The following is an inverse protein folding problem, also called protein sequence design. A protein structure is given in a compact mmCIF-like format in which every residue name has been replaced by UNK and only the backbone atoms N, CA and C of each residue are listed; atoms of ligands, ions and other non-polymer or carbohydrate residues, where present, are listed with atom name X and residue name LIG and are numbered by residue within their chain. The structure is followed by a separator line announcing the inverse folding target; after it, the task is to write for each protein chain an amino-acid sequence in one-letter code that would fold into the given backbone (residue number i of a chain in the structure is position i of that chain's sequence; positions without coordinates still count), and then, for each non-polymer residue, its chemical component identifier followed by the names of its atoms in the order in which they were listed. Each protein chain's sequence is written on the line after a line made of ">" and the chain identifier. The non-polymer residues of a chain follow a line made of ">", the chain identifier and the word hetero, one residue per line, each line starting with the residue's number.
data_IF_858398043199
#
_entry.id   IF_858398043199
#
_cell.length_a   1.000
_cell.length_b   1.000
_cell.length_c   1.000
_cell.angle_alpha   90.00
_cell.angle_beta   90.00
_cell.angle_gamma   90.00
#
_symmetry.space_group_name_H-M   'P 1'
#
loop_
_entity.id
_entity.type
_entity.pdbx_description
1 polymer ?
#
# COMPACT_ATOMS: atom_id res chain seq x y z
N UNK A 1 -4.40 -17.01 25.41
CA UNK A 1 -3.77 -15.82 25.52
C UNK A 1 -3.16 -15.12 24.75
N UNK A 2 -3.68 -14.87 23.19
CA UNK A 2 -3.18 -14.23 22.32
C UNK A 2 -4.34 -12.87 22.07
N UNK A 3 -5.57 -13.36 22.53
CA UNK A 3 -6.63 -11.97 21.87
C UNK A 3 -6.35 -11.45 22.77
N UNK A 4 -5.98 -11.37 24.09
CA UNK A 4 -5.22 -10.43 25.16
C UNK A 4 -4.17 -9.83 24.82
N UNK A 5 -3.30 -9.62 23.77
CA UNK A 5 -2.18 -9.41 23.15
C UNK A 5 -2.57 -8.74 21.90
N UNK A 6 -3.58 -8.78 21.30
CA UNK A 6 -3.79 -7.92 20.17
C UNK A 6 -4.60 -6.46 20.54
N UNK A 7 -5.38 -6.67 22.01
CA UNK A 7 -6.27 -5.70 22.60
C UNK A 7 -4.84 -4.56 23.40
N UNK A 8 -4.36 -5.55 24.28
CA UNK A 8 -2.83 -4.85 24.98
C UNK A 8 -2.38 -4.08 23.41
N UNK A 9 -1.91 -4.37 22.61
CA UNK A 9 -1.32 -4.27 21.15
C UNK A 9 -1.93 -2.35 20.77
N UNK A 10 -3.39 -2.55 21.13
CA UNK A 10 -4.02 -1.44 20.64
C UNK A 10 -3.98 -0.27 21.49
N UNK A 11 -3.41 -0.56 22.89
CA UNK A 11 -3.06 0.39 24.01
C UNK A 11 -1.87 1.01 23.21
N UNK A 12 -0.74 0.54 22.52
CA UNK A 12 0.49 1.20 22.19
C UNK A 12 0.21 2.05 21.29
N UNK A 13 -0.95 2.04 20.50
CA UNK A 13 -1.57 2.97 19.59
C UNK A 13 -2.05 4.35 20.32
N UNK A 14 -2.20 4.30 21.77
CA UNK A 14 -2.43 5.83 22.20
C UNK A 14 -0.90 5.85 22.74
N UNK A 15 -0.25 5.21 23.49
CA UNK A 15 1.25 5.72 23.50
C UNK A 15 2.20 6.46 22.17
N UNK A 16 1.63 5.92 21.10
CA UNK A 16 2.35 6.44 19.75
C UNK A 16 1.57 7.83 19.30
N UNK A 17 0.46 7.97 20.10
CA UNK A 17 -0.34 9.56 19.88
C UNK A 17 -1.91 9.06 18.96
N UNK A 18 -1.77 7.92 18.63
CA UNK A 18 -3.18 7.45 17.52
C UNK A 18 -4.52 6.95 18.84
N UNK A 19 -5.05 8.54 19.21
CA UNK A 19 -5.67 8.12 20.32
C UNK A 19 -7.09 8.14 19.76
N UNK A 20 -8.50 7.43 20.60
CA UNK A 20 -9.89 7.80 19.90
C UNK A 20 -9.91 6.64 18.80
N UNK A 21 -9.17 5.80 18.47
CA UNK A 21 -9.35 4.70 17.44
C UNK A 21 -10.53 3.87 17.71
N UNK A 22 -11.65 3.83 17.04
CA UNK A 22 -12.50 2.70 16.97
C UNK A 22 -12.45 1.60 17.41
N UNK A 23 -12.53 0.74 19.00
CA UNK A 23 -12.46 0.00 19.29
C UNK A 23 -12.91 -1.41 19.17
N UNK A 24 -14.35 -0.94 18.22
CA UNK A 24 -14.97 -2.12 18.10
C UNK A 24 -14.77 -2.30 16.19
N UNK A 25 -14.82 -1.11 15.80
CA UNK A 25 -14.30 -1.63 14.44
C UNK A 25 -13.32 -2.56 14.13
N UNK A 26 -11.72 -1.94 14.56
CA UNK A 26 -10.89 -2.66 14.41
C UNK A 26 -10.47 -3.94 14.98
N UNK A 27 -11.50 -4.52 15.43
CA UNK A 27 -11.07 -6.09 15.66
C UNK A 27 -11.98 -7.04 14.88
N UNK A 28 -13.07 -6.12 14.77
CA UNK A 28 -13.95 -6.53 13.48
C UNK A 28 -13.94 -6.98 12.14
N UNK A 29 -12.96 -5.85 12.10
CA UNK A 29 -12.28 -5.83 10.91
C UNK A 29 -10.94 -6.82 10.42
N UNK A 30 -9.91 -6.67 11.48
CA UNK A 30 -8.85 -7.17 11.12
C UNK A 30 -8.78 -8.61 11.83
N UNK A 31 -9.32 -9.12 12.70
CA UNK A 31 -9.69 -10.34 13.33
C UNK A 31 -10.61 -11.11 12.42
N UNK A 32 -11.41 -10.97 11.92
CA UNK A 32 -12.42 -10.82 10.97
C UNK A 32 -12.01 -12.53 10.16
N UNK A 33 -12.19 -13.82 10.91
CA UNK A 33 -11.66 -15.31 10.26
C UNK A 33 -10.33 -15.20 10.72
N UNK A 34 -9.73 -14.46 11.66
CA UNK A 34 -8.29 -15.06 11.90
C UNK A 34 -8.49 -15.58 13.10
N UNK A 35 -7.65 -16.93 13.16
CA UNK A 35 -7.27 -18.11 14.19
C UNK A 35 -6.53 -17.09 15.25
N UNK A 36 -6.88 -16.68 16.10
CA UNK A 36 -6.41 -15.72 17.17
C UNK A 36 -5.53 -17.11 18.02
N UNK A 37 -5.54 -18.39 18.04
CA UNK A 37 -4.61 -19.12 18.86
C UNK A 37 -3.11 -19.37 17.70
N UNK A 38 -2.90 -18.84 16.46
CA UNK A 38 -1.71 -18.69 15.91
C UNK A 38 -1.23 -17.26 15.37
N UNK A 39 0.43 -17.79 16.18
CA UNK A 39 0.87 -16.26 16.28
C UNK A 39 0.96 -15.69 15.20
N UNK A 40 1.25 -16.04 14.05
CA UNK A 40 1.36 -15.45 12.54
C UNK A 40 0.31 -15.47 11.96
N UNK A 41 -0.68 -15.79 11.98
CA UNK A 41 -2.16 -14.78 11.74
C UNK A 41 -1.76 -13.62 12.31
N UNK A 42 -2.23 -13.83 13.54
CA UNK A 42 -2.29 -12.79 14.50
C UNK A 42 -1.14 -11.86 14.27
N UNK A 43 -0.09 -12.03 14.08
CA UNK A 43 1.10 -10.84 13.61
C UNK A 43 0.84 -10.18 12.14
N UNK A 44 0.11 -11.02 11.17
CA UNK A 44 -0.04 -10.43 9.67
C UNK A 44 -1.75 -9.55 10.20
N UNK A 45 -2.07 -9.82 10.95
CA UNK A 45 -3.79 -8.89 11.19
C UNK A 45 -3.03 -7.47 11.94
N UNK A 46 -2.25 -7.91 12.84
CA UNK A 46 -1.84 -6.22 13.40
C UNK A 46 -0.61 -5.65 12.67
N UNK A 47 0.54 -6.77 11.65
CA UNK A 47 0.20 -5.75 11.23
C UNK A 47 0.07 -5.03 9.51
N UNK A 48 -1.27 -5.54 9.19
CA UNK A 48 -1.97 -5.15 8.26
C UNK A 48 -2.42 -3.69 9.21
N UNK A 49 -3.24 -3.99 10.49
CA UNK A 49 -3.57 -3.06 11.04
C UNK A 49 -2.91 -1.42 10.98
N UNK A 50 -1.24 -2.02 11.49
CA UNK A 50 -0.20 -0.66 11.59
C UNK A 50 -0.29 -0.15 10.51
N UNK A 51 0.25 -0.70 8.90
CA UNK A 51 0.60 0.06 7.66
C UNK A 51 -0.72 0.45 7.48
N UNK A 52 -2.07 0.51 7.44
CA UNK A 52 -3.36 0.60 7.21
C UNK A 52 -3.51 2.19 8.09
N UNK A 53 -3.13 2.10 9.79
CA UNK A 53 -3.42 3.07 10.37
C UNK A 53 -2.08 4.58 9.87
N UNK A 54 -0.53 3.70 9.60
CA UNK A 54 0.25 4.45 9.73
C UNK A 54 0.44 5.44 8.39
N UNK A 55 0.07 4.57 7.03
CA UNK A 55 0.52 4.93 6.18
C UNK A 55 -0.60 4.77 5.33
N UNK A 56 -1.08 3.60 4.62
CA UNK A 56 -1.95 3.08 3.77
C UNK A 56 -3.20 4.19 3.79
N UNK A 57 -4.06 3.93 4.88
CA UNK A 57 -5.09 4.99 4.64
C UNK A 57 -5.33 6.55 4.85
N UNK A 58 -4.45 6.76 5.49
CA UNK A 58 -4.32 8.47 5.37
C UNK A 58 -3.70 9.09 4.07
N UNK A 59 -2.52 7.99 3.50
CA UNK A 59 -2.49 8.94 2.17
C UNK A 59 -3.18 8.46 0.97
N UNK A 60 -4.35 7.08 1.08
CA UNK A 60 -5.40 6.96 0.35
C UNK A 60 -6.49 7.92 0.49
N UNK A 61 -6.52 8.67 1.69
CA UNK A 61 -8.05 9.48 1.93
C UNK A 61 -7.47 10.56 1.16
N UNK A 62 -6.34 11.22 1.48
CA UNK A 62 -5.60 12.06 1.11
C UNK A 62 -5.65 12.37 -0.29
N UNK A 63 -5.32 11.27 -1.11
CA UNK A 63 -5.43 11.13 -2.29
C UNK A 63 -6.88 11.20 -3.21
N UNK A 64 -7.69 10.50 -2.67
CA UNK A 64 -8.79 10.39 -2.78
C UNK A 64 -9.61 11.70 -2.86
N UNK A 65 -9.40 12.59 -1.69
CA UNK A 65 -10.10 14.02 -0.68
C UNK A 65 -9.63 14.83 -2.27
N UNK A 66 -8.08 14.85 -2.44
CA UNK A 66 -7.09 15.55 -3.00
C UNK A 66 -7.61 15.78 -4.90
N UNK A 67 -8.31 14.26 -5.19
CA UNK A 67 -8.46 14.02 -6.50
C UNK A 67 -9.85 14.88 -6.72
N UNK A 68 -10.54 14.79 -5.67
CA UNK A 68 -12.35 15.56 -5.68
C UNK A 68 -12.41 17.00 -5.72
N UNK A 69 -11.06 17.47 -5.31
CA UNK A 69 -10.76 18.86 -5.52
C UNK A 69 -10.16 19.38 -6.50
N UNK A 70 -9.33 18.72 -7.21
CA UNK A 70 -8.62 19.67 -8.25
C UNK A 70 -9.43 19.48 -9.27
N UNK A 71 -8.75 20.29 -9.66
CA UNK A 71 -9.33 20.35 -11.08
C UNK A 71 -10.07 19.96 -12.40
N UNK A 72 -10.23 19.69 -13.38
CA UNK A 72 -10.68 18.43 -14.34
C UNK A 72 -9.11 18.27 -15.01
N UNK A 73 -8.29 19.32 -15.52
CA UNK A 73 -7.00 19.44 -15.94
C UNK A 73 -5.97 18.95 -15.36
N UNK A 74 -6.60 18.66 -14.00
CA UNK A 74 -5.65 17.99 -13.39
C UNK A 74 -5.76 16.79 -13.10
N UNK A 75 -4.68 15.76 -12.48
CA UNK A 75 -5.24 14.22 -12.93
C UNK A 75 -4.17 13.41 -11.54
N UNK A 76 -4.98 12.41 -10.53
CA UNK A 76 -4.48 12.07 -9.68
C UNK A 76 -4.18 10.80 -9.78
N UNK A 77 -3.05 9.95 -9.56
CA UNK A 77 -2.73 8.66 -9.95
C UNK A 77 -2.22 8.03 -8.45
N UNK A 78 -2.71 7.10 -8.59
CA UNK A 78 -2.30 6.05 -6.88
C UNK A 78 -2.00 4.61 -7.29
N UNK A 79 -0.63 4.72 -7.22
CA UNK A 79 -0.15 2.74 -6.87
C UNK A 79 -0.37 2.02 -5.37
N UNK A 80 -0.47 0.43 -5.90
CA UNK A 80 -0.29 -0.16 -4.67
C UNK A 80 1.36 -0.91 -4.84
N UNK A 81 1.85 -1.00 -4.38
CA UNK A 81 3.37 -1.68 -4.09
C UNK A 81 2.92 -3.27 -3.83
N UNK A 82 3.33 -4.18 -4.92
CA UNK A 82 2.69 -5.53 -3.90
C UNK A 82 4.18 -6.58 -4.54
N UNK A 83 5.38 -6.34 -5.04
CA UNK A 83 5.94 -6.49 -5.62
C UNK A 83 7.81 -5.85 -4.57
N UNK A 84 8.63 -6.83 -4.18
CA UNK A 84 9.75 -6.38 -3.03
C UNK A 84 11.49 -7.33 -3.62
N UNK A 85 12.08 -7.12 -4.10
CA UNK A 85 13.31 -7.44 -4.30
C UNK A 85 13.78 -8.18 -3.20
N UNK A 86 14.06 -9.43 -3.32
CA UNK A 86 14.44 -10.72 -2.30
C UNK A 86 16.15 -10.06 -2.39
N UNK A 87 16.45 -9.47 -2.91
CA UNK A 87 18.57 -9.34 -3.23
C UNK A 87 18.19 -7.76 -1.88
N UNK A 88 16.93 -6.86 -1.83
CA UNK A 88 16.71 -5.49 -0.91
C UNK A 88 16.39 -5.97 -0.29
N UNK A 89 15.31 -7.09 0.06
CA UNK A 89 14.81 -7.01 1.63
C UNK A 89 15.67 -8.01 2.35
N UNK A 90 16.92 -8.47 2.04
CA UNK A 90 17.68 -9.02 2.96
C UNK A 90 18.79 -8.26 3.48
N UNK A 91 19.18 -6.89 2.62
CA UNK A 91 20.13 -5.43 3.07
C UNK A 91 18.58 -4.91 4.28
N UNK A 92 17.94 -4.97 4.06
CA UNK A 92 16.52 -4.01 4.76
C UNK A 92 16.55 -4.90 6.45
N UNK A 93 17.33 -6.24 7.01
CA UNK A 93 16.33 -7.03 7.49
C UNK A 93 14.81 -7.30 7.24
N UNK A 94 14.00 -7.44 6.11
CA UNK A 94 12.77 -7.23 5.59
C UNK A 94 13.01 -8.74 5.67
N UNK A 95 12.44 -9.73 6.26
CA UNK A 95 11.71 -10.95 5.85
C UNK A 95 10.42 -11.30 5.31
N UNK A 96 10.59 -11.44 3.88
CA UNK A 96 9.28 -11.28 2.95
C UNK A 96 8.35 -12.50 3.45
N UNK A 97 8.85 -13.28 4.27
CA UNK A 97 7.67 -14.64 4.24
C UNK A 97 6.61 -14.47 5.21
N UNK A 98 7.15 -13.53 6.47
CA UNK A 98 6.47 -13.45 7.38
C UNK A 98 5.75 -11.47 7.29
N UNK A 99 6.60 -10.60 6.83
CA UNK A 99 6.25 -8.85 6.78
C UNK A 99 5.71 -8.77 5.45
N UNK A 100 5.73 -9.97 4.37
CA UNK A 100 5.39 -9.41 3.08
C UNK A 100 6.17 -8.48 2.34
N UNK A 101 5.76 -7.32 1.61
CA UNK A 101 6.19 -6.42 1.50
C UNK A 101 6.18 -4.98 2.17
N UNK A 102 7.45 -4.99 2.67
CA UNK A 102 7.77 -3.87 3.63
C UNK A 102 7.63 -2.53 3.36
N UNK A 103 8.09 -1.56 4.50
CA UNK A 103 8.07 -0.38 3.57
C UNK A 103 9.27 0.14 2.84
N UNK A 104 9.39 1.01 1.97
CA UNK A 104 10.59 1.79 1.31
C UNK A 104 11.30 0.61 0.62
N UNK A 105 9.98 -0.66 -0.18
CA UNK A 105 10.90 -1.74 -0.97
C UNK A 105 10.87 -1.13 -2.49
N UNK A 106 9.86 0.30 -2.68
CA UNK A 106 10.14 0.94 -4.05
C UNK A 106 11.25 1.73 -3.98
N UNK A 107 11.57 2.03 -3.51
CA UNK A 107 13.04 3.19 -3.45
C UNK A 107 13.99 2.07 -4.52
N UNK A 108 14.59 0.74 -4.44
CA UNK A 108 15.33 0.30 -4.87
C UNK A 108 15.13 0.18 -6.30
N UNK A 109 13.96 0.50 -6.91
CA UNK A 109 13.36 0.37 -8.29
C UNK A 109 13.49 1.71 -8.77
N UNK A 110 12.97 3.08 -7.90
CA UNK A 110 12.98 3.65 -8.00
C UNK A 110 13.97 4.75 -8.66
N UNK A 111 15.06 4.30 -7.88
CA UNK A 111 16.42 5.02 -7.84
C UNK A 111 17.23 3.85 -9.11
N UNK A 112 16.60 2.76 -9.88
CA UNK A 112 16.96 2.31 -10.64
C UNK A 112 18.75 1.63 -10.07
N UNK A 113 18.46 0.80 -8.82
CA UNK A 113 19.36 0.02 -8.19
C UNK A 113 19.71 -1.02 -8.97
N UNK A 114 18.91 -1.81 -9.34
CA UNK A 114 18.80 -3.12 -9.76
C UNK A 114 19.61 -3.17 -11.51
N UNK A 115 19.41 -1.94 -11.90
CA UNK A 115 20.40 -1.25 -13.01
C UNK A 115 21.58 -1.25 -13.05
N UNK A 116 21.65 -0.20 -12.19
CA UNK A 116 23.47 -0.29 -11.94
C UNK A 116 23.90 -1.36 -11.28
N UNK A 117 23.39 -2.31 -10.38
CA UNK A 117 24.29 -3.48 -9.79
C UNK A 117 23.62 -4.85 -10.26
N UNK A 118 23.01 -4.62 -12.09
CA UNK A 118 22.52 -5.72 -12.42
C UNK A 118 22.79 -7.26 -11.82
N UNK A 119 24.40 -7.28 -11.78
CA UNK A 119 25.05 -9.04 -11.39
C UNK A 119 24.33 -9.28 -9.93
N UNK A 120 24.28 -8.03 -9.22
CA UNK A 120 23.51 -8.61 -7.79
C UNK A 120 21.90 -8.72 -7.49
N UNK A 121 21.42 -8.72 -8.75
CA UNK A 121 19.81 -8.61 -8.85
C UNK A 121 19.08 -9.78 -9.70
N UNK A 122 18.13 -10.11 -9.56
CA UNK A 122 17.76 -10.50 -10.31
C UNK A 122 16.97 -10.30 -11.87
N UNK A 123 16.95 -11.05 -12.84
CA UNK A 123 16.25 -10.29 -14.26
C UNK A 123 14.88 -9.84 -14.02
N UNK A 124 14.27 -10.22 -13.26
CA UNK A 124 13.04 -9.86 -12.61
C UNK A 124 12.72 -8.37 -12.07
N UNK A 125 14.14 -8.18 -11.23
CA UNK A 125 14.14 -7.20 -10.92
C UNK A 125 14.82 -5.85 -11.54
N UNK A 126 15.12 -6.42 -12.26
CA UNK A 126 16.15 -5.56 -13.52
C UNK A 126 15.10 -5.04 -14.01
N UNK A 127 13.75 -5.82 -14.57
CA UNK A 127 12.96 -5.57 -15.56
C UNK A 127 12.01 -4.64 -15.33
N UNK A 128 11.43 -4.98 -13.90
CA UNK A 128 10.69 -4.38 -12.41
C UNK A 128 11.36 -2.89 -12.25
N UNK A 129 12.79 -2.57 -12.15
CA UNK A 129 13.33 -1.28 -12.06
C UNK A 129 13.22 -0.27 -13.50
N UNK A 130 13.29 -0.74 -14.41
CA UNK A 130 13.26 -0.71 -15.75
C UNK A 130 11.82 0.07 -16.19
N UNK A 131 10.83 -0.86 -15.88
CA UNK A 131 9.58 -0.25 -15.61
C UNK A 131 8.57 0.71 -14.74
N UNK A 132 9.38 0.74 -13.50
CA UNK A 132 8.90 1.64 -12.49
C UNK A 132 10.13 2.90 -12.76
N UNK A 133 11.07 3.19 -13.18
CA UNK A 133 11.51 4.51 -13.71
C UNK A 133 11.23 5.20 -15.06
N UNK A 134 10.59 4.03 -16.10
CA UNK A 134 10.01 4.69 -16.99
C UNK A 134 8.67 5.41 -16.71
N UNK A 135 7.68 4.83 -15.64
CA UNK A 135 6.56 5.38 -15.20
C UNK A 135 6.82 6.51 -14.63
N UNK A 136 7.74 6.73 -13.64
CA UNK A 136 7.81 7.99 -12.67
C UNK A 136 8.34 9.03 -13.59
N UNK A 137 9.67 8.34 -15.06
CA UNK A 137 10.04 9.62 -15.61
C UNK A 137 8.66 10.01 -16.88
N UNK A 138 8.31 9.18 -17.10
CA UNK A 138 6.85 9.84 -17.74
C UNK A 138 5.96 10.67 -17.07
N UNK A 139 5.34 10.89 -15.48
CA UNK A 139 4.54 11.08 -15.16
C UNK A 139 5.25 12.71 -14.36
N UNK A 140 6.87 12.82 -14.58
CA UNK A 140 7.75 13.93 -14.49
C UNK A 140 7.40 14.84 -15.69
N UNK A 141 7.32 13.70 -16.95
CA UNK A 141 7.66 14.55 -18.10
C UNK A 141 6.38 14.86 -18.57
N UNK A 142 5.37 14.30 -18.79
CA UNK A 142 4.44 14.55 -19.31
C UNK A 142 3.02 14.86 -18.21
N UNK A 143 3.19 14.87 -16.95
CA UNK A 143 1.94 14.93 -16.03
C UNK A 143 0.73 13.99 -16.28
N UNK A 144 0.92 13.10 -17.23
CA UNK A 144 -0.49 12.07 -17.93
C UNK A 144 0.02 10.87 -17.98
N UNK A 145 -0.22 9.90 -17.53
CA UNK A 145 -0.16 8.73 -17.58
C UNK A 145 -0.50 7.65 -18.91
N UNK A 146 -0.56 6.25 -19.62
CA UNK A 146 -0.96 5.97 -20.53
C UNK A 146 -2.08 5.27 -19.83
N UNK A 147 -3.49 4.70 -21.05
CA UNK A 147 -4.52 3.82 -20.61
C UNK A 147 -4.05 2.75 -19.39
N UNK A 148 -2.80 2.23 -18.85
CA UNK A 148 -2.54 0.91 -18.13
C UNK A 148 -2.50 1.50 -16.39
N UNK A 149 -2.67 3.16 -16.66
CA UNK A 149 -2.29 3.82 -15.57
C UNK A 149 -3.47 4.55 -15.23
N UNK A 150 -4.67 4.01 -14.97
CA UNK A 150 -5.59 4.96 -14.78
C UNK A 150 -5.94 6.22 -13.43
N UNK A 151 -6.66 7.10 -13.77
CA UNK A 151 -6.57 8.30 -12.57
C UNK A 151 -7.43 7.47 -11.97
N UNK A 152 -7.01 8.11 -10.76
CA UNK A 152 -7.97 7.29 -9.25
C UNK A 152 -9.45 7.65 -9.03
N UNK A 153 -9.59 8.88 -9.31
CA UNK A 153 -11.20 8.97 -10.38
C UNK A 153 -10.70 9.65 -11.25
N UNK A 154 -11.49 8.99 -12.25
CA UNK A 154 -12.12 9.82 -13.46
C UNK A 154 -13.27 10.30 -13.49
N UNK A 155 -13.83 11.54 -14.24
CA UNK A 155 -14.73 11.88 -14.79
C UNK A 155 -16.18 11.38 -15.01
N UNK A 156 -16.15 9.73 -14.77
CA UNK A 156 -17.24 9.38 -14.50
C UNK A 156 -17.28 8.61 -13.07
N UNK A 157 -18.58 9.50 -12.68
CA UNK A 157 -19.00 9.24 -11.61
C UNK A 157 -19.32 7.99 -10.84
N UNK A 158 -19.73 7.12 -11.51
CA UNK A 158 -19.87 5.50 -11.41
C UNK A 158 -19.17 4.85 -11.14
N UNK A 159 -17.80 5.20 -11.53
CA UNK A 159 -16.86 3.97 -11.66
C UNK A 159 -16.19 4.42 -10.44
N UNK A 160 -16.09 3.76 -9.51
CA UNK A 160 -15.16 3.45 -8.09
C UNK A 160 -13.44 4.14 -8.29
N UNK A 161 -13.35 4.20 -7.24
CA UNK A 161 -11.32 4.39 -7.30
C UNK A 161 -10.39 3.40 -7.86
N UNK A 162 -9.74 3.48 -8.95
CA UNK A 162 -8.67 2.98 -9.55
C UNK A 162 -6.96 2.77 -8.96
N UNK A 163 -6.11 2.16 -8.70
CA UNK A 163 -5.54 1.88 -8.18
C UNK A 163 -4.68 1.27 -9.11
N UNK A 164 -3.35 1.36 -9.42
CA UNK A 164 -2.50 0.58 -10.12
C UNK A 164 -1.67 -0.04 -9.22
N UNK A 165 -2.03 -1.52 -9.41
CA UNK A 165 -1.19 -2.55 -8.86
C UNK A 165 0.12 -2.79 -9.31
N UNK A 166 1.62 -2.90 -8.57
CA UNK A 166 2.80 -2.56 -9.38
C UNK A 166 3.51 -4.30 -8.92
N UNK A 167 3.39 -5.24 -9.66
CA UNK A 167 3.38 -6.75 -9.81
C UNK A 167 4.36 -6.77 -11.09
N UNK A 168 5.53 -6.87 -11.63
CA UNK A 168 6.23 -7.56 -12.68
C UNK A 168 5.48 -8.46 -13.30
N UNK A 169 4.81 -9.25 -12.15
CA UNK A 169 4.29 -10.54 -13.18
C UNK A 169 2.89 -10.30 -13.67
N UNK A 170 2.81 -9.43 -13.03
CA UNK A 170 0.65 -9.08 -13.40
C UNK A 170 0.73 -7.85 -14.12
N UNK A 171 1.29 -7.28 -14.81
CA UNK A 171 1.45 -5.98 -15.73
C UNK A 171 0.72 -6.41 -17.07
N UNK A 172 0.20 -5.34 -17.13
CA UNK A 172 -1.14 -4.28 -16.51
C UNK A 172 -1.67 -4.53 -15.59
N UNK A 173 -2.10 -4.34 -14.09
CA UNK A 173 -2.53 -4.55 -13.23
C UNK A 173 -3.53 -3.32 -12.90
N UNK A 174 -4.60 -3.38 -12.33
CA UNK A 174 -5.44 -2.36 -12.00
C UNK A 174 -6.28 -3.00 -11.05
N UNK A 175 -6.58 -2.49 -10.11
CA UNK A 175 -7.25 -2.41 -8.56
C UNK A 175 -8.68 -1.89 -8.64
N UNK A 176 -9.56 -2.18 -8.56
CA UNK A 176 -10.84 -1.77 -8.56
C UNK A 176 -11.47 -1.54 -6.92
N UNK A 177 -11.34 -0.14 -6.07
CA UNK A 177 -11.83 0.65 -4.94
C UNK A 177 -10.87 -0.54 -3.78
N UNK A 178 -9.74 -1.02 -4.23
CA UNK A 178 -9.01 -1.93 -3.06
C UNK A 178 -8.94 -1.87 -1.42
N UNK A 179 -9.84 -0.33 -1.81
CA UNK A 179 -9.24 0.25 -0.17
C UNK A 179 -10.88 0.58 0.37
N UNK A 180 -11.97 0.14 -0.04
CA UNK A 180 -13.25 0.71 0.22
C UNK A 180 -13.36 -0.09 1.46
N UNK A 181 -13.53 -1.32 1.87
CA UNK A 181 -13.55 -1.85 2.98
C UNK A 181 -12.36 -1.30 4.57
N UNK A 182 -11.21 -0.77 3.98
CA UNK A 182 -10.54 -0.66 5.17
C UNK A 182 -10.58 0.70 5.53
N UNK A 183 -10.51 1.69 4.43
CA UNK A 183 -9.74 2.92 4.26
C UNK A 183 -10.87 3.77 4.28
N UNK A 184 -12.64 3.06 3.22
CA UNK A 184 -13.56 4.18 3.68
C UNK A 184 -14.54 3.45 4.57
N UNK A 185 -14.24 2.22 4.91
CA UNK A 185 -15.39 1.15 6.06
C UNK A 185 -14.51 1.34 7.56
N UNK A 186 -13.48 1.69 7.63
CA UNK A 186 -12.60 1.38 8.93
C UNK A 186 -11.98 2.99 9.39
N UNK A 187 -11.45 3.43 8.67
CA UNK A 187 -10.43 4.64 9.11
C UNK A 187 -11.24 5.72 8.82
N UNK A 188 -11.73 6.29 7.89
CA UNK A 188 -12.63 7.17 7.25
C UNK A 188 -13.23 7.96 8.16
N UNK A 189 -13.88 7.60 9.17
CA UNK A 189 -14.03 8.10 10.18
C UNK A 189 -13.17 8.46 11.26
N UNK A 190 -11.76 8.53 11.16
CA UNK A 190 -11.09 8.89 12.36
C UNK A 190 -9.76 9.69 11.62
N UNK A 191 -10.06 9.71 10.19
CA UNK A 191 -9.08 10.92 9.36
C UNK A 191 -10.00 12.22 8.78
N UNK A 192 -11.32 11.85 8.42
CA UNK A 192 -12.04 12.99 8.07
C UNK A 192 -12.60 13.35 9.24
#
# INVERSE_FOLDING_TARGET
>A
MTLIAFYNGLKVLDSLGYHNVNPQKIPEYYLKGVNTSQSAELRKAFGSLIGDLILCCPTYLFAKRFAQTVKESQRVYFYELLYASERFAKQTTCDLTTQGVCHGMDIPFVFGLPLLYSDDYSPEDIYYANYVIKMWAKFATDGHMNSEWPQLLNNDSMSGPKVKGLDPKNIPLVLDDPFHGTCDGVWADYYL
#
